data_IF_726758656436
#
_entry.id   IF_726758656436
#
_cell.length_a   1.000
_cell.length_b   1.000
_cell.length_c   1.000
_cell.angle_alpha   90.00
_cell.angle_beta   90.00
_cell.angle_gamma   90.00
#
_symmetry.space_group_name_H-M   'P 1'
#
loop_
_entity.id
_entity.type
_entity.pdbx_description
1 polymer ?
#
# COMPACT_ATOMS: atom_id res chain seq x y z
N UNK A 1 18.26 -5.10 28.90
CA UNK A 1 18.48 -6.59 29.65
C UNK A 1 18.94 -7.82 28.38
N UNK A 2 20.12 -8.07 28.26
CA UNK A 2 20.01 -9.54 27.64
C UNK A 2 19.55 -10.46 27.94
N UNK A 3 19.04 -11.18 27.05
CA UNK A 3 18.21 -12.73 27.74
C UNK A 3 19.10 -13.82 26.70
N UNK A 4 18.56 -14.75 27.06
CA UNK A 4 19.63 -16.21 26.88
C UNK A 4 20.14 -16.22 25.39
N UNK A 5 21.12 -16.37 25.22
CA UNK A 5 21.21 -16.34 23.35
C UNK A 5 21.20 -15.11 22.62
N UNK A 6 20.55 -14.20 23.13
CA UNK A 6 21.51 -12.45 22.49
C UNK A 6 22.28 -11.78 22.02
N UNK A 7 22.67 -12.09 20.97
CA UNK A 7 23.84 -11.56 20.46
C UNK A 7 23.66 -10.06 19.85
N UNK A 8 25.29 -9.12 20.87
CA UNK A 8 24.90 -7.49 20.52
C UNK A 8 26.20 -7.02 20.26
N UNK A 9 26.83 -7.17 18.89
CA UNK A 9 28.19 -6.59 18.63
C UNK A 9 28.13 -5.38 17.46
N UNK A 10 29.33 -4.40 18.06
CA UNK A 10 29.40 -3.19 17.69
C UNK A 10 29.22 -2.21 18.68
N UNK A 11 29.68 -0.66 17.84
CA UNK A 11 29.15 0.39 18.80
C UNK A 11 27.96 1.09 18.74
N UNK A 12 27.50 0.47 20.00
CA UNK A 12 26.31 1.26 20.32
C UNK A 12 25.27 0.27 20.29
N UNK A 13 25.48 -0.95 19.33
CA UNK A 13 24.70 -2.15 19.36
C UNK A 13 23.90 -2.16 21.00
N UNK A 14 22.67 -3.44 20.32
CA UNK A 14 21.77 -3.18 21.63
C UNK A 14 20.98 -3.68 21.02
N UNK A 15 20.28 -4.76 22.18
CA UNK A 15 18.98 -5.35 22.74
C UNK A 15 17.90 -5.20 23.53
N UNK A 16 17.04 -4.68 23.59
CA UNK A 16 15.88 -4.77 24.63
C UNK A 16 14.75 -5.29 24.73
N UNK A 17 14.66 -6.21 25.41
CA UNK A 17 13.65 -7.36 26.20
C UNK A 17 12.99 -6.78 27.32
N UNK A 18 11.33 -6.72 26.62
CA UNK A 18 11.15 -6.33 28.29
C UNK A 18 10.45 -7.59 28.90
N UNK A 19 10.52 -8.92 28.46
CA UNK A 19 10.32 -10.09 28.85
C UNK A 19 11.58 -10.89 28.37
N UNK A 20 11.61 -12.16 29.10
CA UNK A 20 12.98 -13.01 28.57
C UNK A 20 12.56 -13.87 27.36
N UNK A 21 12.85 -12.99 26.22
CA UNK A 21 12.98 -13.56 25.23
C UNK A 21 14.34 -13.53 25.06
N UNK A 22 14.89 -14.81 24.38
CA UNK A 22 16.36 -14.67 23.62
C UNK A 22 16.08 -14.83 21.94
N UNK A 23 17.99 -15.02 21.69
CA UNK A 23 17.67 -15.58 20.25
C UNK A 23 17.54 -13.99 19.58
N UNK A 24 18.15 -12.83 19.89
CA UNK A 24 17.81 -11.41 19.24
C UNK A 24 19.18 -11.18 18.93
N UNK A 25 19.33 -11.01 17.54
CA UNK A 25 21.02 -10.75 17.14
C UNK A 25 20.73 -9.04 17.01
N UNK A 26 21.73 -8.33 17.36
CA UNK A 26 22.01 -6.88 17.07
C UNK A 26 23.16 -6.58 16.30
N UNK A 27 23.65 -6.67 15.53
CA UNK A 27 25.13 -6.64 14.94
C UNK A 27 25.36 -5.15 13.94
N UNK A 28 26.57 -4.17 14.55
CA UNK A 28 26.83 -3.15 13.80
C UNK A 28 26.80 -1.79 14.07
N UNK A 29 27.10 -0.73 13.73
CA UNK A 29 26.91 0.52 14.58
C UNK A 29 25.69 0.95 14.86
N UNK A 30 25.01 1.04 16.48
CA UNK A 30 23.54 1.29 16.36
C UNK A 30 22.73 0.69 16.17
N UNK A 31 22.59 -0.85 16.05
CA UNK A 31 22.35 -1.69 15.61
C UNK A 31 21.45 -2.16 16.64
N UNK A 32 19.80 -1.73 16.47
CA UNK A 32 19.17 -1.48 17.91
C UNK A 32 18.05 -2.97 17.68
N UNK A 33 17.15 -3.64 18.73
CA UNK A 33 16.49 -4.96 19.11
C UNK A 33 15.51 -3.93 20.42
N UNK A 34 14.34 -3.60 20.02
CA UNK A 34 13.44 -3.78 20.98
C UNK A 34 12.29 -4.56 20.79
N UNK A 35 12.23 -5.65 21.49
CA UNK A 35 11.29 -6.71 21.78
C UNK A 35 10.45 -5.96 23.01
N UNK A 36 9.34 -5.68 22.70
CA UNK A 36 8.08 -5.40 23.76
C UNK A 36 7.55 -6.39 23.73
N UNK A 37 7.17 -6.37 25.52
CA UNK A 37 6.83 -7.18 26.28
C UNK A 37 5.83 -8.27 25.63
N UNK A 38 6.11 -9.43 25.71
CA UNK A 38 5.83 -10.38 24.57
C UNK A 38 4.38 -10.95 24.21
N UNK A 39 3.53 -11.18 24.81
CA UNK A 39 1.84 -10.72 24.42
C UNK A 39 1.41 -9.35 24.67
N UNK A 40 1.82 -8.44 24.69
CA UNK A 40 1.69 -7.44 25.14
C UNK A 40 1.76 -6.75 23.41
N UNK A 41 3.05 -6.91 23.11
CA UNK A 41 3.69 -6.20 21.19
C UNK A 41 2.85 -6.75 20.01
N UNK A 42 3.04 -8.00 20.58
CA UNK A 42 2.23 -8.97 19.36
C UNK A 42 0.41 -8.09 19.58
N UNK A 43 0.17 -8.16 20.57
CA UNK A 43 -1.36 -7.58 21.54
C UNK A 43 -1.20 -6.59 20.47
N UNK A 44 -0.31 -5.43 20.55
CA UNK A 44 -0.71 -3.72 20.48
C UNK A 44 0.12 -3.73 18.11
N UNK A 45 0.70 -4.42 18.00
CA UNK A 45 0.72 -4.90 16.71
C UNK A 45 -0.93 -5.12 15.76
N UNK A 46 -1.43 -6.44 16.55
CA UNK A 46 -2.63 -6.72 15.75
C UNK A 46 -3.71 -6.14 16.61
N UNK A 47 -3.50 -4.99 17.64
CA UNK A 47 -4.60 -4.52 17.52
C UNK A 47 -5.48 -4.64 18.95
N UNK A 48 -4.88 -5.11 20.06
CA UNK A 48 -4.99 -4.96 21.13
C UNK A 48 -5.15 -3.47 21.92
N UNK A 49 -5.53 -2.81 20.86
CA UNK A 49 -5.80 -0.87 21.05
C UNK A 49 -7.36 -0.90 21.40
N UNK A 50 -7.56 0.15 22.21
CA UNK A 50 -9.25 0.45 22.25
C UNK A 50 -9.65 1.07 21.37
N UNK A 51 -9.19 1.52 20.18
CA UNK A 51 -9.43 1.31 18.51
C UNK A 51 -10.57 0.22 18.35
N UNK A 52 -11.66 0.48 18.74
CA UNK A 52 -13.25 -0.30 17.91
C UNK A 52 -13.50 0.04 16.77
N UNK A 53 -13.11 -0.89 15.69
CA UNK A 53 -13.56 -0.81 14.36
C UNK A 53 -12.11 -1.38 13.76
N UNK A 54 -11.35 -1.08 14.36
CA UNK A 54 -9.90 -1.55 13.50
C UNK A 54 -9.83 -3.32 13.71
N UNK A 55 -9.56 -3.67 12.15
CA UNK A 55 -9.71 -5.21 11.87
C UNK A 55 -8.10 -5.85 12.31
N UNK A 56 -7.00 -5.07 12.85
CA UNK A 56 -6.00 -5.55 13.80
C UNK A 56 -6.12 -5.33 14.93
N UNK A 57 -7.20 -5.21 15.89
CA UNK A 57 -7.43 -5.10 17.14
C UNK A 57 -8.56 -6.38 17.28
N UNK A 58 -9.06 -7.06 16.07
CA UNK A 58 -9.90 -8.59 16.01
C UNK A 58 -8.71 -9.44 15.49
N UNK A 59 -7.60 -9.46 15.09
CA UNK A 59 -6.54 -10.06 14.50
C UNK A 59 -5.57 -10.49 15.36
N UNK A 60 -5.57 -11.67 16.51
CA UNK A 60 -4.85 -12.06 17.73
C UNK A 60 -3.81 -12.98 16.51
N UNK A 61 -2.06 -12.34 17.22
CA UNK A 61 -1.18 -13.76 16.98
C UNK A 61 -0.91 -14.29 18.44
N UNK A 62 -0.33 -15.63 18.49
CA UNK A 62 -0.36 -16.02 19.69
C UNK A 62 0.26 -15.79 20.80
N UNK A 63 -0.57 -15.01 21.93
CA UNK A 63 0.00 -14.48 23.05
C UNK A 63 1.74 -14.97 23.73
N UNK A 64 1.89 -16.22 23.71
CA UNK A 64 3.12 -17.00 23.84
C UNK A 64 3.67 -16.80 23.76
N UNK A 65 4.30 -16.18 24.78
CA UNK A 65 5.88 -14.97 24.50
C UNK A 65 7.36 -16.55 24.13
N UNK A 66 6.35 -17.66 24.40
CA UNK A 66 7.70 -18.68 23.63
C UNK A 66 7.46 -19.11 21.87
N UNK A 67 6.91 -18.42 21.83
CA UNK A 67 6.25 -18.49 20.22
C UNK A 67 7.13 -17.03 19.54
N UNK A 68 6.91 -16.59 20.50
CA UNK A 68 7.76 -15.21 19.80
C UNK A 68 9.28 -14.94 19.51
N UNK A 69 9.24 -14.86 17.92
CA UNK A 69 10.79 -15.74 17.86
C UNK A 69 11.62 -14.57 17.87
N UNK A 70 12.93 -14.45 18.67
CA UNK A 70 13.81 -13.29 18.21
C UNK A 70 14.39 -12.33 16.98
N UNK A 71 14.47 -10.83 17.41
CA UNK A 71 14.84 -10.43 16.06
C UNK A 71 15.87 -9.98 15.90
N UNK A 72 16.14 -9.67 14.63
CA UNK A 72 17.00 -9.49 13.85
C UNK A 72 17.61 -7.97 13.07
N UNK A 73 18.63 -7.27 13.84
CA UNK A 73 18.93 -6.02 13.09
C UNK A 73 20.52 -5.82 12.94
N UNK A 74 20.50 -5.84 12.01
CA UNK A 74 22.38 -5.98 11.33
C UNK A 74 22.52 -5.15 10.18
N UNK A 75 23.84 -4.13 10.63
CA UNK A 75 24.19 -3.12 9.89
C UNK A 75 24.06 -1.49 10.71
N UNK A 76 24.42 -1.10 9.63
CA UNK A 76 24.50 0.79 10.58
C UNK A 76 23.00 1.13 10.27
N UNK A 77 23.20 1.77 11.84
CA UNK A 77 21.84 2.06 12.05
C UNK A 77 20.38 1.77 11.70
N UNK A 78 20.42 0.35 12.24
CA UNK A 78 19.27 -0.92 12.21
C UNK A 78 18.47 -0.90 13.26
N UNK A 79 17.01 -0.78 13.16
CA UNK A 79 16.04 -0.92 13.86
C UNK A 79 15.50 -2.30 13.71
N UNK A 80 15.04 -3.06 14.77
CA UNK A 80 14.22 -4.15 14.71
C UNK A 80 13.14 -4.56 15.94
N UNK A 81 11.60 -4.31 15.79
CA UNK A 81 10.62 -5.07 17.01
C UNK A 81 10.78 -6.19 17.05
N UNK A 82 9.85 -6.93 17.66
CA UNK A 82 9.40 -7.91 17.96
C UNK A 82 9.05 -8.83 16.69
N UNK A 83 9.71 -9.79 16.08
CA UNK A 83 9.74 -10.58 15.26
C UNK A 83 10.45 -10.29 14.19
N UNK A 84 10.81 -9.06 13.86
CA UNK A 84 11.10 -8.66 12.50
C UNK A 84 12.88 -8.72 12.38
N UNK A 85 12.87 -8.72 11.28
CA UNK A 85 14.72 -8.71 10.68
C UNK A 85 14.85 -7.39 9.45
N UNK A 86 16.19 -6.86 9.96
CA UNK A 86 16.44 -5.50 9.54
C UNK A 86 17.87 -5.80 9.07
N UNK A 87 18.02 -5.70 8.15
CA UNK A 87 19.67 -5.91 7.13
C UNK A 87 19.67 -4.85 6.28
N UNK A 88 21.13 -3.76 6.67
CA UNK A 88 21.21 -3.28 5.52
C UNK A 88 21.81 -1.47 6.81
N UNK A 89 21.19 -0.65 6.39
CA UNK A 89 21.51 0.83 7.05
C UNK A 89 20.64 1.76 7.30
N UNK A 90 20.57 2.56 8.22
CA UNK A 90 19.49 3.71 8.08
C UNK A 90 18.08 3.35 7.93
N UNK A 91 17.64 2.23 8.88
CA UNK A 91 16.40 1.57 8.67
C UNK A 91 15.37 2.45 9.82
N UNK A 92 15.29 3.52 10.11
CA UNK A 92 14.89 4.25 11.41
C UNK A 92 13.79 5.13 11.00
N UNK A 93 13.50 5.91 10.15
CA UNK A 93 12.68 6.96 9.88
C UNK A 93 12.12 6.93 8.29
N UNK A 94 10.58 7.06 8.36
CA UNK A 94 10.38 6.82 7.14
C UNK A 94 10.33 7.86 5.97
N UNK A 95 10.91 8.74 5.94
CA UNK A 95 11.17 9.54 4.62
C UNK A 95 12.46 9.66 3.58
N UNK A 96 12.17 9.57 2.25
CA UNK A 96 12.55 9.64 1.27
C UNK A 96 13.82 10.33 1.72
N UNK A 97 15.20 10.21 2.03
CA UNK A 97 16.15 10.96 2.37
C UNK A 97 15.75 11.30 3.63
N UNK A 98 15.47 10.43 4.46
CA UNK A 98 15.77 10.45 6.10
C UNK A 98 17.21 10.22 6.12
N UNK A 99 18.31 11.04 6.56
CA UNK A 99 19.35 10.61 7.62
C UNK A 99 19.62 10.90 8.49
N UNK A 100 18.47 10.92 9.77
CA UNK A 100 18.65 11.14 10.59
C UNK A 100 18.90 10.05 11.69
N UNK A 101 19.91 10.10 12.74
CA UNK A 101 20.49 8.84 13.58
C UNK A 101 19.60 8.69 14.69
N UNK A 102 19.32 7.70 14.61
CA UNK A 102 19.17 6.83 16.02
C UNK A 102 19.15 7.50 16.94
N UNK A 103 17.26 7.39 17.53
CA UNK A 103 17.19 8.16 19.00
C UNK A 103 16.27 7.60 19.26
N UNK A 104 15.79 7.02 20.69
CA UNK A 104 14.70 6.76 21.45
C UNK A 104 13.51 7.56 21.01
N UNK A 105 13.36 8.84 20.81
CA UNK A 105 12.01 9.42 20.27
C UNK A 105 11.58 8.71 18.70
N UNK A 106 12.61 9.03 17.88
CA UNK A 106 12.35 8.36 16.55
C UNK A 106 12.18 6.67 17.01
N UNK A 107 12.43 5.83 17.65
CA UNK A 107 12.37 4.73 17.89
C UNK A 107 10.52 4.50 18.26
N UNK A 108 10.30 5.14 19.10
CA UNK A 108 9.21 4.75 19.95
C UNK A 108 7.82 4.90 19.23
N UNK A 109 8.10 5.57 18.23
CA UNK A 109 6.90 5.78 17.15
C UNK A 109 7.16 4.69 15.87
N UNK A 110 8.29 4.29 15.30
CA UNK A 110 8.32 2.45 14.50
C UNK A 110 7.13 1.58 15.03
N UNK A 111 6.61 1.38 14.14
CA UNK A 111 5.83 0.11 14.52
C UNK A 111 6.45 -0.93 13.70
N UNK A 112 7.40 -1.39 13.49
CA UNK A 112 7.98 -2.51 12.27
C UNK A 112 8.06 -3.86 13.26
N UNK A 113 6.66 -4.44 13.46
CA UNK A 113 6.60 -5.58 13.87
C UNK A 113 6.51 -6.75 13.09
N UNK A 114 6.91 -7.71 13.12
CA UNK A 114 7.00 -9.33 12.45
C UNK A 114 7.01 -8.35 11.11
N UNK A 115 8.18 -7.83 10.47
CA UNK A 115 8.36 -7.16 9.53
C UNK A 115 9.96 -7.35 8.71
N UNK A 116 9.69 -7.58 8.24
CA UNK A 116 11.15 -7.62 6.76
C UNK A 116 11.65 -6.63 5.91
N UNK A 117 13.03 -5.90 6.48
CA UNK A 117 13.26 -4.61 5.36
C UNK A 117 15.22 -5.23 5.06
N UNK A 118 15.12 -5.35 3.89
CA UNK A 118 16.59 -5.52 3.86
C UNK A 118 16.84 -4.35 2.48
N UNK A 119 18.47 -3.89 2.93
CA UNK A 119 18.33 -2.88 1.78
C UNK A 119 19.14 -1.44 2.33
N UNK A 120 19.62 -0.82 2.40
CA UNK A 120 19.56 0.63 2.44
C UNK A 120 19.02 1.52 2.46
N UNK A 121 18.93 2.63 3.19
CA UNK A 121 17.61 4.07 3.29
C UNK A 121 16.76 3.24 2.90
N UNK A 122 16.01 2.09 3.83
CA UNK A 122 14.96 1.69 3.51
C UNK A 122 13.84 1.37 4.67
N UNK A 123 12.75 1.71 4.81
CA UNK A 123 11.92 1.82 6.01
C UNK A 123 10.71 1.44 6.24
N UNK A 124 10.24 0.79 6.94
CA UNK A 124 8.82 -0.34 6.92
C UNK A 124 8.26 0.02 7.84
N UNK A 125 7.07 1.13 8.15
CA UNK A 125 6.41 1.75 9.21
C UNK A 125 5.16 0.83 8.88
N UNK A 126 4.75 -0.36 9.57
CA UNK A 126 3.71 -0.77 9.54
C UNK A 126 4.04 -2.74 10.18
N UNK A 127 2.70 -3.06 10.24
CA UNK A 127 2.36 -4.47 11.07
C UNK A 127 2.95 -5.63 9.76
N UNK A 128 3.54 -6.29 9.75
CA UNK A 128 3.73 -7.53 7.95
C UNK A 128 4.28 -6.68 7.14
N UNK A 129 4.94 -5.97 7.39
CA UNK A 129 5.34 -5.38 6.23
C UNK A 129 6.92 -6.08 5.35
N UNK A 130 7.17 -5.90 4.20
CA UNK A 130 8.21 -6.32 3.43
C UNK A 130 8.71 -5.14 2.63
N UNK A 131 10.14 -5.02 2.70
CA UNK A 131 10.68 -3.53 1.80
C UNK A 131 12.01 -4.70 1.20
N UNK A 132 12.50 -4.74 0.07
CA UNK A 132 13.77 -5.13 0.03
C UNK A 132 14.27 -4.35 -1.45
N UNK A 133 15.18 -3.87 -1.12
CA UNK A 133 15.98 -2.71 -2.32
C UNK A 133 16.57 -1.43 -1.55
N UNK A 134 16.36 -0.62 -2.19
CA UNK A 134 17.28 0.49 -1.57
C UNK A 134 16.23 1.81 -1.93
N UNK A 135 16.23 2.73 -0.73
CA UNK A 135 15.49 3.76 -1.06
C UNK A 135 13.92 3.34 -0.54
N UNK A 136 13.71 2.11 -0.46
CA UNK A 136 12.18 1.63 -0.26
C UNK A 136 11.77 2.32 1.07
N UNK A 137 10.49 3.48 0.78
CA UNK A 137 9.56 4.00 1.76
C UNK A 137 8.08 2.91 2.30
N UNK A 138 8.12 2.55 3.11
CA UNK A 138 6.27 2.28 4.02
C UNK A 138 6.25 3.13 5.05
N UNK A 139 5.82 4.00 4.76
CA UNK A 139 5.40 5.32 6.04
C UNK A 139 4.05 5.19 6.50
N UNK A 140 4.01 5.84 7.48
CA UNK A 140 2.78 6.35 8.49
C UNK A 140 3.03 7.63 8.97
N UNK A 141 1.81 8.27 8.73
CA UNK A 141 1.91 10.10 10.05
C UNK A 141 1.52 9.36 11.27
N UNK A 142 2.45 9.54 12.03
CA UNK A 142 2.49 8.99 13.43
C UNK A 142 1.77 10.37 14.36
N UNK A 143 0.90 10.74 14.15
CA UNK A 143 0.43 12.12 14.98
C UNK A 143 -0.41 11.44 15.40
N UNK A 144 -0.48 10.71 16.38
CA UNK A 144 -1.09 10.26 17.41
C UNK A 144 -0.50 8.98 18.18
N UNK A 145 0.73 8.46 18.28
CA UNK A 145 1.89 7.65 18.16
C UNK A 145 1.37 6.05 17.98
N UNK A 146 2.41 5.13 17.94
CA UNK A 146 2.26 3.65 17.18
C UNK A 146 0.59 3.02 17.08
N UNK A 147 -0.05 3.28 18.30
CA UNK A 147 -1.45 2.61 18.41
C UNK A 147 -2.02 3.23 17.86
N UNK A 148 -2.17 4.48 17.61
CA UNK A 148 -3.43 5.12 16.40
C UNK A 148 -3.47 5.02 15.40
N UNK A 149 -2.19 4.47 14.99
CA UNK A 149 -1.77 4.08 13.67
C UNK A 149 -1.46 2.51 13.07
N UNK A 150 -1.82 1.76 14.21
CA UNK A 150 -1.25 -0.01 14.27
C UNK A 150 -1.99 -0.96 13.33
N UNK A 151 -3.71 0.01 12.57
CA UNK A 151 -3.71 -0.84 11.15
C UNK A 151 -3.19 -0.77 9.61
N UNK A 152 -2.66 0.76 9.52
CA UNK A 152 -1.82 1.25 8.42
C UNK A 152 -0.52 0.50 8.24
N UNK A 153 -0.59 0.28 6.39
CA UNK A 153 0.53 -0.15 6.01
C UNK A 153 0.53 -1.89 6.65
N UNK A 154 -0.61 -2.47 7.32
CA UNK A 154 -0.59 -3.74 7.22
C UNK A 154 -0.38 -4.46 6.30
N UNK A 155 0.74 -5.55 5.30
CA UNK A 155 1.14 -6.32 5.24
C UNK A 155 1.13 -5.41 3.68
N UNK A 156 1.70 -4.21 3.89
CA UNK A 156 2.07 -3.48 2.59
C UNK A 156 3.63 -4.28 1.96
N UNK A 157 3.88 -4.48 0.63
CA UNK A 157 5.03 -5.10 0.51
C UNK A 157 5.70 -4.27 -0.57
N UNK A 158 6.83 -4.05 -0.88
CA UNK A 158 7.96 -3.21 -1.71
C UNK A 158 8.70 -3.98 -2.36
N UNK A 159 9.23 -4.26 -3.57
CA UNK A 159 10.08 -5.06 -3.94
C UNK A 159 10.96 -3.92 -5.47
N UNK A 160 12.12 -3.52 -4.79
CA UNK A 160 12.75 -2.57 -5.88
C UNK A 160 13.64 -1.51 -4.88
N UNK A 161 13.20 -0.04 -5.89
CA UNK A 161 14.22 0.98 -5.42
C UNK A 161 13.21 2.21 -5.49
N UNK A 162 13.51 3.25 -4.63
CA UNK A 162 12.60 4.37 -4.91
C UNK A 162 11.54 4.56 -5.07
N UNK A 163 10.39 3.04 -3.88
CA UNK A 163 9.24 3.53 -4.14
C UNK A 163 8.95 3.66 -2.55
N UNK A 164 7.74 4.35 -3.26
CA UNK A 164 6.71 4.63 -1.43
C UNK A 164 5.32 4.24 -1.42
N UNK A 165 5.35 3.93 0.04
CA UNK A 165 3.69 2.99 0.61
C UNK A 165 3.67 4.40 1.69
N UNK A 166 2.68 5.49 1.21
CA UNK A 166 2.65 5.86 1.90
C UNK A 166 1.24 7.00 2.75
N UNK A 167 0.85 6.41 4.07
CA UNK A 167 -0.15 6.61 4.75
C UNK A 167 -0.53 7.72 5.27
N UNK A 168 -2.15 8.53 5.03
CA UNK A 168 -2.85 9.63 5.44
C UNK A 168 -3.14 9.01 7.09
N UNK A 169 -3.07 10.95 7.73
CA UNK A 169 -3.72 10.44 8.75
C UNK A 169 -4.85 10.80 8.90
N UNK A 170 -5.29 9.91 9.62
CA UNK A 170 -7.11 10.09 9.78
C UNK A 170 -7.38 8.78 8.87
N UNK A 171 -6.50 8.16 8.09
CA UNK A 171 -7.57 6.70 7.46
C UNK A 171 -6.57 5.87 7.87
N UNK A 172 -7.75 5.42 8.65
CA UNK A 172 -7.21 4.12 8.96
C UNK A 172 -6.69 2.83 8.19
N UNK A 173 -7.27 2.75 7.38
CA UNK A 173 -6.75 1.18 6.54
C UNK A 173 -5.95 1.89 5.35
N UNK A 174 -5.27 2.91 5.22
CA UNK A 174 -4.31 3.60 4.29
C UNK A 174 -3.01 2.75 4.48
N UNK A 175 -2.59 2.08 2.92
CA UNK A 175 -1.19 1.63 3.14
C UNK A 175 -2.01 -0.17 3.07
N UNK A 176 -2.67 -0.81 3.59
CA UNK A 176 -2.92 -1.83 4.08
C UNK A 176 -3.30 -3.00 2.52
N UNK A 177 -2.25 -3.71 2.55
CA UNK A 177 -2.51 -4.74 1.41
C UNK A 177 -2.33 -4.07 0.21
N UNK A 178 -1.14 -3.09 0.37
CA UNK A 178 -0.60 -2.27 -1.09
C UNK A 178 0.49 -2.68 -1.43
N UNK A 179 0.98 -3.36 -2.95
CA UNK A 179 2.09 -4.07 -3.16
C UNK A 179 2.68 -3.59 -4.23
N UNK A 180 4.35 -3.01 -4.29
CA UNK A 180 4.66 -2.53 -5.16
C UNK A 180 5.87 -3.56 -5.39
N UNK A 181 5.98 -3.65 -7.29
CA UNK A 181 7.57 -4.16 -7.33
C UNK A 181 7.74 -3.07 -8.38
N UNK A 182 9.20 -2.29 -8.28
CA UNK A 182 9.88 -1.57 -9.59
C UNK A 182 10.48 -0.27 -9.41
N UNK A 183 10.11 0.63 -9.77
CA UNK A 183 11.52 1.82 -9.51
C UNK A 183 10.09 3.31 -9.43
N UNK A 184 10.67 4.01 -8.63
CA UNK A 184 10.40 5.30 -8.60
C UNK A 184 8.77 5.26 -8.45
N UNK A 185 8.05 4.06 -7.74
CA UNK A 185 6.22 4.32 -7.37
C UNK A 185 5.91 4.38 -6.49
N UNK A 186 5.02 5.16 -6.59
CA UNK A 186 4.08 5.87 -5.27
C UNK A 186 2.44 5.11 -4.44
N UNK A 187 2.61 4.87 -3.79
CA UNK A 187 0.68 4.96 -3.17
C UNK A 187 0.78 5.80 -2.42
N UNK A 188 -0.34 6.51 -2.24
CA UNK A 188 -0.38 7.64 -1.10
C UNK A 188 -1.98 6.99 -0.52
N UNK A 189 -2.60 7.11 0.72
CA UNK A 189 -3.92 6.85 1.22
C UNK A 189 -4.45 5.88 0.31
N UNK A 190 -4.19 4.94 -0.16
CA UNK A 190 -5.18 3.69 -1.06
C UNK A 190 -4.44 2.52 -0.24
N UNK A 191 -5.51 1.51 -0.33
CA UNK A 191 -5.29 0.10 -0.15
C UNK A 191 -5.37 -0.89 -0.97
N UNK A 192 -5.39 -2.23 -0.97
CA UNK A 192 -4.98 -3.31 -1.93
C UNK A 192 -4.69 -3.01 -3.06
N UNK A 193 -3.83 -2.27 -3.36
CA UNK A 193 -3.84 -1.55 -4.37
C UNK A 193 -2.14 -2.71 -5.20
N UNK A 194 -1.97 -2.25 -5.89
CA UNK A 194 -1.12 -3.05 -6.86
C UNK A 194 -0.34 -2.21 -8.12
N UNK A 195 1.29 -2.15 -7.47
CA UNK A 195 1.88 -1.25 -9.55
C UNK A 195 2.81 -2.48 -9.27
N UNK A 196 3.03 -2.49 -10.53
CA UNK A 196 4.46 -3.08 -10.85
C UNK A 196 4.67 -2.04 -12.24
N UNK A 197 6.01 -1.47 -12.05
CA UNK A 197 6.48 -0.92 -13.21
C UNK A 197 7.49 -0.08 -12.95
N UNK A 198 7.37 1.30 -13.31
CA UNK A 198 8.35 3.28 -12.81
C UNK A 198 7.39 3.67 -13.42
N UNK A 199 7.50 4.65 -12.32
CA UNK A 199 6.99 6.11 -11.69
C UNK A 199 5.38 5.94 -11.95
N UNK A 200 4.98 4.80 -11.68
CA UNK A 200 3.01 5.05 -11.34
C UNK A 200 3.08 5.76 -9.92
N UNK A 201 1.74 6.02 -9.94
CA UNK A 201 1.17 6.80 -8.28
C UNK A 201 0.04 6.86 -8.76
N UNK A 202 -0.70 6.08 -7.46
CA UNK A 202 -1.89 5.81 -6.93
C UNK A 202 -2.52 6.39 -5.64
N UNK A 203 -3.30 7.32 -5.72
CA UNK A 203 -3.63 7.67 -4.66
C UNK A 203 -4.68 8.40 -4.23
N UNK A 204 -5.30 8.10 -2.92
CA UNK A 204 -6.63 8.48 -2.45
C UNK A 204 -7.51 7.02 -3.32
N UNK A 205 -6.81 5.99 -3.18
CA UNK A 205 -7.81 5.17 -3.90
C UNK A 205 -8.48 4.00 -2.41
N UNK A 206 -9.01 4.50 -1.41
CA UNK A 206 -9.12 4.04 -0.03
C UNK A 206 -10.52 3.33 0.12
N UNK A 207 -10.65 2.15 0.84
CA UNK A 207 -12.20 1.80 1.12
C UNK A 207 -11.79 0.87 2.16
N UNK A 208 -12.62 1.38 3.18
CA UNK A 208 -13.06 0.54 3.96
C UNK A 208 -12.67 -1.00 4.27
N UNK A 209 -11.58 -1.85 5.19
CA UNK A 209 -11.88 -3.11 5.06
C UNK A 209 -12.43 -3.73 5.89
N UNK A 210 -13.21 -4.48 6.17
CA UNK A 210 -14.28 -4.75 7.39
C UNK A 210 -13.69 -5.96 8.23
N UNK A 211 -13.08 -5.73 9.15
CA UNK A 211 -12.32 -6.66 10.77
C UNK A 211 -13.17 -7.47 10.76
N UNK A 212 -11.97 -8.70 10.62
CA UNK A 212 -12.79 -10.13 11.39
C UNK A 212 -12.96 -9.73 12.63
N UNK A 213 -14.24 -10.39 13.35
CA UNK A 213 -14.88 -10.86 14.76
C UNK A 213 -13.48 -11.19 15.77
N UNK A 214 -12.97 -12.07 15.32
CA UNK A 214 -11.38 -13.11 16.36
C UNK A 214 -10.24 -13.07 15.30
N UNK A 215 -9.16 -13.25 15.05
CA UNK A 215 -8.10 -13.12 14.97
C UNK A 215 -7.75 -14.63 14.81
N UNK A 216 -8.43 -15.73 15.47
CA UNK A 216 -7.90 -17.28 15.44
C UNK A 216 -6.72 -17.45 16.24
N UNK A 217 -6.86 -19.06 16.47
CA UNK A 217 -5.46 -19.17 16.95
C UNK A 217 -4.22 -20.08 16.46
N UNK A 218 -4.26 -19.57 15.16
CA UNK A 218 -3.25 -20.04 14.25
C UNK A 218 -2.68 -19.57 12.90
N UNK A 219 -2.13 -19.25 12.54
CA UNK A 219 -1.17 -18.51 11.40
C UNK A 219 -2.69 -18.95 10.16
N UNK A 220 -2.89 -19.98 10.04
CA UNK A 220 -3.95 -20.84 8.94
C UNK A 220 -5.04 -19.72 9.26
N UNK A 221 -5.83 -19.58 10.09
CA UNK A 221 -7.18 -19.53 11.04
C UNK A 221 -6.99 -17.59 10.25
N UNK A 222 -6.16 -17.05 10.74
CA UNK A 222 -5.66 -15.56 10.61
C UNK A 222 -5.73 -15.57 9.27
N UNK A 223 -5.25 -16.71 8.51
CA UNK A 223 -4.88 -16.01 6.81
C UNK A 223 -6.36 -16.19 6.43
N UNK A 224 -7.25 -17.43 6.52
CA UNK A 224 -8.54 -17.44 6.05
C UNK A 224 -9.17 -16.08 6.45
N UNK A 225 -9.82 -15.73 7.70
CA UNK A 225 -10.05 -14.95 8.54
C UNK A 225 -9.78 -13.36 7.72
N UNK A 226 -8.70 -13.21 7.54
CA UNK A 226 -7.98 -12.11 6.76
C UNK A 226 -8.33 -11.77 5.37
N UNK A 227 -8.36 -12.91 4.41
CA UNK A 227 -8.89 -13.27 3.02
C UNK A 227 -10.67 -13.04 3.19
N UNK A 228 -11.16 -13.49 3.56
CA UNK A 228 -12.75 -13.13 3.95
C UNK A 228 -12.90 -11.65 4.39
N UNK A 229 -12.32 -10.97 4.92
CA UNK A 229 -12.14 -9.60 5.02
C UNK A 229 -12.29 -8.76 4.10
N UNK A 230 -11.23 -9.15 3.33
CA UNK A 230 -10.88 -8.31 2.04
C UNK A 230 -12.00 -8.66 1.09
N UNK A 231 -12.13 -9.76 0.96
CA UNK A 231 -13.25 -10.20 0.18
C UNK A 231 -14.23 -9.66 0.73
N UNK A 232 -14.68 -9.90 1.77
CA UNK A 232 -16.44 -9.03 1.95
C UNK A 232 -16.36 -7.52 2.00
N UNK A 233 -15.01 -7.19 1.89
CA UNK A 233 -15.13 -5.08 1.66
C UNK A 233 -14.46 -5.21 0.40
N UNK A 234 -14.78 -6.11 -0.95
CA UNK A 234 -14.23 -5.72 -1.90
C UNK A 234 -12.89 -5.54 -2.04
N UNK A 235 -12.10 -5.69 -1.38
CA UNK A 235 -10.63 -5.43 -1.50
C UNK A 235 -9.98 -4.35 -1.06
N UNK A 236 -10.97 -3.15 -0.56
CA UNK A 236 -11.10 -2.50 -0.49
C UNK A 236 -11.05 -1.18 -1.36
N UNK A 237 -9.46 -0.64 -1.81
CA UNK A 237 -9.34 0.69 -2.89
C UNK A 237 -9.41 0.05 -4.24
N UNK A 238 -8.40 -0.79 -3.73
CA UNK A 238 -8.19 -2.23 -5.24
C UNK A 238 -7.58 -1.90 -6.38
N UNK A 239 -6.80 -0.75 -6.48
CA UNK A 239 -6.84 -0.10 -7.85
C UNK A 239 -5.75 -0.17 -8.44
N UNK A 240 -4.88 -0.83 -9.56
CA UNK A 240 -4.07 -2.03 -10.33
C UNK A 240 -3.28 -0.80 -11.34
N UNK A 241 -2.00 -0.41 -10.83
CA UNK A 241 -0.94 0.26 -12.52
C UNK A 241 0.17 -0.68 -12.79
N UNK A 242 -0.19 -1.10 -14.14
CA UNK A 242 1.25 -1.65 -14.57
C UNK A 242 1.43 -0.72 -15.75
N UNK A 243 2.99 -0.67 -15.61
CA UNK A 243 3.55 -0.16 -16.78
C UNK A 243 4.57 0.95 -16.57
N UNK A 244 4.15 2.41 -17.00
CA UNK A 244 4.83 3.40 -16.78
C UNK A 244 4.07 4.55 -17.13
N UNK A 245 4.60 5.57 -15.71
CA UNK A 245 3.94 6.86 -15.80
C UNK A 245 2.61 6.68 -15.48
N UNK A 246 1.65 5.34 -15.11
CA UNK A 246 0.60 5.62 -15.07
C UNK A 246 -0.11 6.37 -13.40
N UNK A 247 -1.27 7.03 -13.56
CA UNK A 247 -1.63 7.90 -12.69
C UNK A 247 -2.96 7.65 -12.28
N UNK A 248 -3.19 7.13 -11.24
CA UNK A 248 -5.01 7.23 -10.45
C UNK A 248 -4.77 7.94 -9.22
N UNK A 249 -6.24 8.60 -9.40
CA UNK A 249 -6.71 9.40 -8.00
C UNK A 249 -8.20 9.07 -8.07
N UNK A 250 -8.35 8.95 -6.35
CA UNK A 250 -10.00 8.70 -6.06
C UNK A 250 -10.11 7.65 -7.15
N UNK A 251 -9.59 6.86 -7.37
CA UNK A 251 -10.63 5.28 -7.54
C UNK A 251 -10.90 4.33 -6.75
N UNK A 252 -11.88 3.66 -7.38
CA UNK A 252 -11.82 1.78 -6.89
C UNK A 252 -12.02 1.26 -7.54
N UNK A 253 -11.80 -0.17 -7.57
CA UNK A 253 -11.63 -1.36 -8.04
C UNK A 253 -11.27 -1.22 -9.65
N UNK A 254 -10.24 -0.22 -9.87
CA UNK A 254 -10.06 -0.36 -11.76
C UNK A 254 -8.10 -0.50 -12.16
N UNK A 255 -8.20 -0.52 -13.16
CA UNK A 255 -6.94 -0.28 -13.60
C UNK A 255 -6.29 -0.08 -14.68
N UNK A 256 -5.05 0.65 -14.70
CA UNK A 256 -4.33 0.78 -15.44
C UNK A 256 -3.25 0.20 -15.81
N UNK A 257 -2.99 0.26 -17.37
CA UNK A 257 -2.41 -1.03 -18.38
C UNK A 257 -1.64 -0.04 -19.10
N UNK A 258 -0.45 0.17 -18.92
CA UNK A 258 0.52 0.34 -20.29
C UNK A 258 1.31 1.81 -19.65
N UNK A 259 1.24 2.98 -20.49
CA UNK A 259 2.37 3.84 -20.28
C UNK A 259 0.94 5.71 -20.29
N UNK A 260 1.54 6.46 -19.21
CA UNK A 260 1.22 7.75 -18.85
C UNK A 260 -0.72 7.48 -18.95
N UNK A 261 -0.92 6.50 -18.55
CA UNK A 261 -2.51 6.70 -18.34
C UNK A 261 -3.06 7.43 -17.09
N UNK A 262 -4.34 7.80 -17.44
CA UNK A 262 -4.76 8.70 -15.95
C UNK A 262 -6.00 8.25 -15.95
N UNK A 263 -6.35 7.86 -14.54
CA UNK A 263 -7.60 8.05 -14.18
C UNK A 263 -8.21 8.95 -12.83
N UNK A 264 -9.03 9.84 -12.82
CA UNK A 264 -9.22 10.43 -11.68
C UNK A 264 -10.78 10.30 -11.10
N UNK A 265 -10.61 11.02 -9.94
CA UNK A 265 -12.11 11.14 -9.62
C UNK A 265 -11.95 12.25 -8.30
N UNK A 266 -12.75 12.84 -8.32
CA UNK A 266 -12.59 13.10 -6.24
C UNK A 266 -13.13 12.71 -5.46
N UNK A 267 -13.77 13.10 -4.01
CA UNK A 267 -13.80 12.99 -2.69
C UNK A 267 -15.54 12.19 -2.96
N UNK A 268 -16.35 13.08 -3.94
CA UNK A 268 -17.66 12.72 -4.02
C UNK A 268 -17.98 11.99 -4.92
N UNK A 269 -17.10 12.18 -5.79
CA UNK A 269 -17.66 11.05 -7.49
C UNK A 269 -16.26 10.41 -7.74
N UNK A 270 -16.01 9.50 -7.12
CA UNK A 270 -14.62 8.60 -7.24
C UNK A 270 -14.95 7.64 -8.51
N UNK A 271 -13.76 7.72 -9.43
CA UNK A 271 -13.92 6.52 -10.19
C UNK A 271 -13.99 5.41 -10.26
N UNK A 272 -14.48 4.43 -10.61
CA UNK A 272 -14.56 2.83 -10.30
C UNK A 272 -14.92 1.69 -11.15
N UNK A 273 -14.57 0.82 -11.19
CA UNK A 273 -14.87 -0.27 -11.55
C UNK A 273 -14.42 -0.17 -13.57
N UNK A 274 -13.16 0.46 -13.90
CA UNK A 274 -12.45 0.89 -14.88
C UNK A 274 -11.49 0.92 -15.26
N UNK A 275 -11.17 0.21 -16.60
CA UNK A 275 -10.18 -0.48 -17.26
C UNK A 275 -9.74 1.10 -18.28
N UNK A 276 -8.34 1.04 -18.02
CA UNK A 276 -7.64 2.11 -19.11
C UNK A 276 -6.56 1.10 -19.28
N UNK A 277 -6.46 0.80 -21.17
CA UNK A 277 -5.14 0.44 -21.57
C UNK A 277 -4.33 0.80 -22.60
N UNK A 278 -3.20 0.87 -23.12
CA UNK A 278 -2.89 1.87 -23.57
C UNK A 278 -1.65 2.67 -23.97
N UNK A 279 -1.86 4.07 -24.40
CA UNK A 279 -1.39 4.58 -24.22
C UNK A 279 -2.19 6.56 -24.07
N UNK A 280 -1.66 7.12 -23.22
CA UNK A 280 -1.90 8.55 -22.57
C UNK A 280 -3.89 8.71 -22.72
N UNK A 281 -4.41 7.54 -22.35
CA UNK A 281 -5.40 7.27 -21.92
C UNK A 281 -5.67 8.38 -20.60
N UNK A 282 -7.11 9.36 -20.72
CA UNK A 282 -7.27 10.20 -19.72
C UNK A 282 -9.34 9.87 -19.23
N UNK A 283 -9.66 9.13 -18.09
CA UNK A 283 -10.44 9.45 -17.83
C UNK A 283 -10.83 10.09 -16.15
N UNK A 284 -12.08 11.04 -16.27
CA UNK A 284 -12.21 11.17 -14.75
C UNK A 284 -13.81 11.48 -14.68
N UNK A 285 -14.23 11.20 -13.09
CA UNK A 285 -15.36 10.52 -13.25
C UNK A 285 -16.35 9.63 -13.79
N UNK A 286 -15.98 8.87 -13.80
CA UNK A 286 -16.42 7.19 -14.71
C UNK A 286 -16.64 6.00 -14.15
N UNK A 287 -17.23 5.53 -14.15
CA UNK A 287 -17.29 4.37 -13.76
C UNK A 287 -18.03 3.28 -14.76
N UNK A 288 -17.60 1.84 -14.73
CA UNK A 288 -17.73 0.80 -15.46
C UNK A 288 -17.86 1.05 -16.57
N UNK A 289 -16.53 1.53 -17.15
CA UNK A 289 -16.29 1.85 -18.30
C UNK A 289 -14.93 1.23 -18.48
N UNK A 290 -14.72 1.13 -20.25
CA UNK A 290 -13.35 0.35 -20.30
C UNK A 290 -12.79 1.21 -21.67
N UNK A 291 -11.69 1.05 -21.68
CA UNK A 291 -10.82 2.20 -22.70
C UNK A 291 -10.14 1.73 -22.90
N UNK A 292 -9.36 1.13 -24.52
CA UNK A 292 -8.61 0.27 -24.98
C UNK A 292 -8.00 1.35 -26.37
N UNK A 293 -6.33 1.46 -25.93
CA UNK A 293 -6.58 2.52 -27.32
C UNK A 293 -5.14 3.52 -27.16
N UNK A 294 -5.31 4.54 -27.97
CA UNK A 294 -4.08 6.00 -27.43
C UNK A 294 -4.83 6.84 -27.48
N UNK A 295 -4.61 8.09 -27.19
CA UNK A 295 -5.02 9.47 -26.74
C UNK A 295 -6.51 9.38 -26.87
N UNK A 296 -7.15 8.74 -26.07
CA UNK A 296 -8.53 8.68 -25.62
C UNK A 296 -9.27 9.43 -24.47
N UNK A 297 -10.25 10.18 -24.23
CA UNK A 297 -10.72 10.90 -23.16
C UNK A 297 -11.66 10.44 -22.81
N UNK A 298 -12.38 10.23 -21.52
CA UNK A 298 -13.39 9.58 -20.90
C UNK A 298 -13.77 10.59 -20.09
N UNK A 299 -15.19 11.51 -19.74
CA UNK A 299 -15.29 12.51 -18.80
C UNK A 299 -17.03 12.44 -18.59
N UNK A 300 -17.00 11.92 -17.00
CA UNK A 300 -18.53 11.92 -16.58
C UNK A 300 -19.41 11.21 -17.43
N UNK A 301 -19.12 10.17 -17.29
CA UNK A 301 -19.31 8.92 -18.09
C UNK A 301 -19.49 7.48 -17.42
N UNK A 302 -20.50 6.72 -17.48
CA UNK A 302 -20.92 5.91 -17.46
C UNK A 302 -21.12 4.36 -18.15
N UNK A 303 -21.03 3.25 -17.62
CA UNK A 303 -21.20 2.19 -18.51
C UNK A 303 -20.26 2.38 -20.27
N UNK A 304 -19.27 2.95 -20.31
CA UNK A 304 -19.20 3.22 -21.51
C UNK A 304 -18.38 2.09 -22.18
N UNK A 305 -17.69 2.00 -23.80
CA UNK A 305 -16.58 0.89 -24.08
C UNK A 305 -15.97 1.78 -25.05
N UNK A 306 -14.90 2.38 -24.84
CA UNK A 306 -14.29 2.89 -25.93
C UNK A 306 -12.96 2.38 -26.21
N UNK A 307 -12.66 1.97 -27.66
CA UNK A 307 -12.17 0.84 -27.98
C UNK A 307 -11.03 1.67 -29.63
N UNK A 308 -10.40 1.72 -29.72
CA UNK A 308 -9.51 2.88 -30.61
C UNK A 308 -8.61 4.12 -30.34
N UNK A 309 -8.31 4.94 -31.32
CA UNK A 309 -7.52 6.30 -31.03
C UNK A 309 -8.14 7.71 -31.14
N UNK A 310 -7.98 8.43 -30.36
CA UNK A 310 -8.41 9.76 -30.39
C UNK A 310 -10.10 9.74 -30.41
N UNK A 311 -10.45 9.29 -29.64
CA UNK A 311 -12.28 9.52 -29.20
C UNK A 311 -12.03 10.13 -27.98
N UNK A 312 -13.08 10.90 -27.53
CA UNK A 312 -13.63 11.32 -26.53
C UNK A 312 -15.01 11.23 -26.31
N UNK A 313 -15.16 11.18 -25.18
CA UNK A 313 -16.09 10.56 -24.10
C UNK A 313 -16.76 11.54 -23.37
N UNK A 314 -18.22 12.64 -23.91
CA UNK A 314 -17.94 13.98 -22.50
C UNK A 314 -19.36 14.10 -22.62
N UNK A 315 -20.07 13.52 -20.97
CA UNK A 315 -21.41 13.74 -20.09
C UNK A 315 -22.02 12.44 -21.19
N UNK A 316 -21.69 11.71 -21.30
CA UNK A 316 -22.69 11.02 -22.27
C UNK A 316 -22.01 9.51 -21.72
N UNK A 317 -23.17 8.48 -20.92
CA UNK A 317 -23.64 7.33 -20.83
C UNK A 317 -23.99 6.37 -21.89
N UNK A 318 -23.74 5.45 -21.60
CA UNK A 318 -23.83 4.17 -22.27
C UNK A 318 -22.95 3.98 -23.61
N UNK A 319 -21.88 4.82 -23.78
CA UNK A 319 -21.41 4.60 -25.44
C UNK A 319 -20.82 3.29 -25.36
N UNK A 320 -20.80 3.11 -26.79
CA UNK A 320 -20.00 2.43 -27.92
C UNK A 320 -19.32 2.58 -29.10
N UNK A 321 -18.20 2.83 -28.89
CA UNK A 321 -17.41 3.40 -29.85
C UNK A 321 -16.22 2.55 -30.21
N UNK A 322 -16.10 1.94 -31.32
CA UNK A 322 -15.19 1.16 -32.12
C UNK A 322 -14.52 1.87 -33.01
N UNK A 323 -13.30 1.89 -33.13
CA UNK A 323 -12.07 1.77 -34.20
C UNK A 323 -11.64 3.49 -33.87
N UNK A 324 -10.34 4.08 -34.79
CA UNK A 324 -9.59 4.79 -34.31
C UNK A 324 -10.47 6.32 -35.35
N UNK A 325 -10.55 7.61 -34.92
CA UNK A 325 -10.28 8.62 -35.40
C UNK A 325 -9.01 9.43 -36.30
N UNK A 326 -9.09 10.56 -37.02
CA UNK A 326 -7.57 10.67 -37.23
C UNK A 326 -7.29 11.97 -36.32
N UNK A 327 -8.48 12.63 -35.63
CA UNK A 327 -8.08 13.35 -34.76
C UNK A 327 -9.49 13.49 -33.77
N UNK A 328 -9.34 14.27 -32.73
CA UNK A 328 -10.24 14.10 -31.80
C UNK A 328 -11.23 14.37 -31.89
N UNK A 329 -12.31 13.35 -31.72
CA UNK A 329 -13.52 13.54 -32.19
C UNK A 329 -14.48 13.23 -30.89
N UNK A 330 -15.13 14.15 -30.20
CA UNK A 330 -15.96 14.52 -28.73
C UNK A 330 -17.61 13.87 -29.80
N UNK A 331 -18.24 12.88 -28.68
CA UNK A 331 -19.57 11.71 -28.53
C UNK A 331 -19.96 12.62 -27.04
N UNK A 332 -20.84 13.38 -27.11
CA UNK A 332 -21.56 13.53 -25.96
C UNK A 332 -23.03 12.99 -26.05
N UNK A 333 -23.57 12.47 -26.65
CA UNK A 333 -25.08 11.80 -26.89
C UNK A 333 -25.03 10.29 -26.09
N UNK A 334 -26.66 10.42 -24.96
CA UNK A 334 -26.22 8.90 -24.86
C UNK A 334 -26.83 7.68 -25.05
N UNK A 335 -25.93 6.35 -24.68
CA UNK A 335 -26.65 5.61 -25.70
C UNK A 335 -25.94 5.57 -27.16
N UNK A 336 -25.20 6.24 -27.38
CA UNK A 336 -24.48 6.50 -28.99
C UNK A 336 -23.66 4.94 -29.11
N UNK A 337 -23.57 4.94 -30.18
CA UNK A 337 -23.35 3.09 -31.30
C UNK A 337 -22.42 3.74 -32.14
N UNK A 338 -20.97 4.04 -32.43
CA UNK A 338 -20.14 4.24 -33.70
C UNK A 338 -19.19 3.09 -33.92
N UNK A 339 -19.18 2.74 -34.92
CA UNK A 339 -18.15 1.44 -35.22
C UNK A 339 -17.36 2.07 -36.46
N UNK A 340 -16.16 2.17 -36.72
CA UNK A 340 -15.61 2.41 -37.65
C UNK A 340 -14.31 3.91 -38.01
N UNK A 341 -14.06 3.47 -38.27
CA UNK A 341 -12.96 4.73 -38.92
C UNK A 341 -13.68 5.91 -38.99
N UNK A 342 -12.98 7.02 -38.26
CA UNK A 342 -14.07 8.61 -38.56
C UNK A 342 -15.54 8.41 -38.28
N UNK A 343 -15.82 7.93 -37.72
CA UNK A 343 -17.07 7.68 -37.08
C UNK A 343 -17.58 8.28 -35.93
N UNK A 344 -18.60 9.34 -36.01
CA UNK A 344 -19.01 9.72 -34.62
C UNK A 344 -20.95 9.48 -34.60
N UNK A 345 -21.73 10.02 -33.13
CA UNK A 345 -23.07 10.33 -33.15
C UNK A 345 -22.87 11.63 -32.31
N UNK A 346 -23.99 12.22 -33.29
CA UNK A 346 -23.79 14.23 -32.91
C UNK A 346 -25.27 14.47 -32.38
N UNK A 347 -26.36 13.33 -32.57
CA UNK A 347 -27.45 13.47 -32.10
C UNK A 347 -27.93 12.17 -31.63
N UNK A 348 -29.50 11.80 -30.77
CA UNK A 348 -30.12 11.08 -30.26
C UNK A 348 -30.98 10.70 -31.19
#
# INVERSE_FOLDING_TARGET
>A
SAATGDVAIGNGAGINNYVSQGGSIAIGKNAKVENMAGGGEASFALGQTTYSGNWLSSARIPKDPTKVVGSVAIGDNTFARTGSTMIGSHNYKGDLGDTTVDSASTRKDALNVYTTTIGANSFSNGAFTTSTGVYNIISSDYNGGRFANSTKNFGATINGTLNSIESKTGSYYSGVANSIVGIANRTFNSNGSLVFGAGNEITNSVADISAPSSGGNSAKELSEKLRSAVKNSNGGGSTMAFGSGNKADYTLRSALMGVNNTLTGDQRNKSANTMLTGFHNTADKVSNTTVIGSENTVTNSKNSLVMGDNREVKDANHAVLIGSTDSKTTTSVNNAVAVGHNTNVTVE
#
